data_IF_408632138403
#
_entry.id   IF_408632138403
#
_cell.length_a   1.000
_cell.length_b   1.000
_cell.length_c   1.000
_cell.angle_alpha   90.00
_cell.angle_beta   90.00
_cell.angle_gamma   90.00
#
_symmetry.space_group_name_H-M   'P 1'
#
loop_
_entity.id
_entity.type
_entity.pdbx_description
1 polymer ?
#
# COMPACT_ATOMS: atom_id res chain seq x y z
N UNK A 1 -35.36 -4.61 45.28
CA UNK A 1 -35.03 -3.38 44.66
C UNK A 1 -34.99 -3.64 43.41
N UNK A 2 -35.67 -3.49 42.32
CA UNK A 2 -35.34 -3.36 40.83
C UNK A 2 -34.41 -2.14 40.84
N UNK A 3 -33.39 -2.42 40.11
CA UNK A 3 -31.76 -1.82 39.81
C UNK A 3 -32.65 -0.91 38.77
N UNK A 4 -32.85 0.29 38.88
CA UNK A 4 -32.77 1.15 37.42
C UNK A 4 -31.86 0.75 36.00
N UNK A 5 -32.39 0.48 35.30
CA UNK A 5 -31.42 0.00 34.02
C UNK A 5 -31.55 1.40 33.44
N UNK A 6 -29.93 2.00 33.85
CA UNK A 6 -29.59 3.54 33.21
C UNK A 6 -29.46 3.55 31.88
N UNK A 7 -30.02 4.29 30.87
CA UNK A 7 -29.63 4.38 29.62
C UNK A 7 -28.50 4.31 29.29
N UNK A 8 -27.79 4.00 28.05
CA UNK A 8 -26.42 3.73 28.03
C UNK A 8 -26.02 5.14 27.49
N UNK A 9 -25.03 5.72 28.39
CA UNK A 9 -24.24 6.84 27.74
C UNK A 9 -23.25 7.51 26.38
N UNK A 10 -23.62 5.91 25.85
CA UNK A 10 -23.07 6.48 24.21
C UNK A 10 -24.28 6.28 23.03
N UNK A 11 -25.39 5.67 23.04
CA UNK A 11 -26.11 4.99 22.00
C UNK A 11 -27.68 5.72 22.94
N UNK A 12 -27.73 6.28 24.09
CA UNK A 12 -28.71 6.67 24.82
C UNK A 12 -29.93 5.23 24.81
N UNK A 13 -29.96 4.08 24.26
CA UNK A 13 -31.06 2.76 24.14
C UNK A 13 -30.71 2.59 25.52
N UNK A 14 -32.01 2.00 25.86
CA UNK A 14 -32.25 1.03 27.19
C UNK A 14 -31.70 -0.26 27.17
N UNK A 15 -31.51 -1.10 28.12
CA UNK A 15 -31.15 -2.39 28.02
C UNK A 15 -29.65 -3.02 27.58
N UNK A 16 -28.77 -2.18 27.05
CA UNK A 16 -27.57 -3.07 27.26
C UNK A 16 -26.26 -2.17 28.10
N UNK A 17 -25.11 -3.13 28.65
CA UNK A 17 -23.86 -2.13 29.45
C UNK A 17 -23.57 -1.06 28.02
N UNK A 18 -22.77 -0.52 29.22
CA UNK A 18 -22.17 0.72 27.90
C UNK A 18 -21.43 -0.14 27.32
N UNK A 19 -20.56 -1.11 27.98
CA UNK A 19 -19.19 -1.65 26.86
C UNK A 19 -19.21 -2.10 26.16
N UNK A 20 -20.83 -3.00 26.11
CA UNK A 20 -21.33 -3.61 24.44
C UNK A 20 -21.55 -2.81 23.53
N UNK A 21 -22.28 -1.38 23.83
CA UNK A 21 -22.53 -0.10 22.66
C UNK A 21 -21.05 0.15 22.32
N UNK A 22 -19.97 0.34 23.20
CA UNK A 22 -18.68 0.66 23.42
C UNK A 22 -18.34 -0.36 21.89
N UNK A 23 -18.12 -1.74 22.43
CA UNK A 23 -17.81 -2.28 21.10
C UNK A 23 -18.10 -2.18 19.80
N UNK A 24 -19.26 -2.00 19.64
CA UNK A 24 -20.30 -1.74 18.47
C UNK A 24 -19.72 -0.83 17.48
N UNK A 25 -19.91 0.40 19.06
CA UNK A 25 -19.73 1.73 18.07
C UNK A 25 -18.33 1.91 17.38
N UNK A 26 -17.79 0.95 18.65
CA UNK A 26 -16.04 1.33 17.63
C UNK A 26 -15.51 0.62 16.64
N UNK A 27 -16.17 -0.66 16.92
CA UNK A 27 -16.13 -1.71 15.14
C UNK A 27 -16.62 -0.81 14.12
N UNK A 28 -17.82 0.32 14.40
CA UNK A 28 -18.38 0.62 13.24
C UNK A 28 -17.67 2.15 12.94
N UNK A 29 -17.30 2.39 14.00
CA UNK A 29 -16.19 3.76 13.59
C UNK A 29 -14.83 3.35 13.60
N UNK A 30 -14.02 2.58 13.68
CA UNK A 30 -12.98 2.09 13.34
C UNK A 30 -12.94 1.15 11.89
N UNK A 31 -13.60 0.21 11.95
CA UNK A 31 -14.07 -0.99 11.42
C UNK A 31 -14.69 -0.42 10.04
N UNK A 32 -15.98 -0.28 10.52
CA UNK A 32 -17.17 -0.18 9.30
C UNK A 32 -16.53 0.54 7.63
N UNK A 33 -15.50 1.44 8.20
CA UNK A 33 -14.69 1.99 6.86
C UNK A 33 -13.56 1.72 6.60
N UNK A 34 -12.88 0.84 7.17
CA UNK A 34 -11.58 0.45 7.18
C UNK A 34 -11.49 -0.94 6.96
N UNK A 35 -12.61 -2.17 6.77
CA UNK A 35 -12.61 -3.17 6.35
C UNK A 35 -12.65 -3.24 5.00
N UNK A 36 -13.35 -2.06 4.72
CA UNK A 36 -14.01 -1.87 3.09
C UNK A 36 -12.70 -1.02 2.29
N UNK A 37 -12.30 -0.05 3.19
CA UNK A 37 -11.05 0.07 2.63
C UNK A 37 -9.94 -0.90 2.72
N UNK A 38 -9.66 -1.37 3.72
CA UNK A 38 -8.23 -2.40 3.55
C UNK A 38 -8.93 -3.53 2.63
N UNK A 39 -10.27 -3.89 2.43
CA UNK A 39 -10.81 -5.01 1.02
C UNK A 39 -10.65 -4.07 -0.45
N UNK A 40 -10.69 -2.90 -0.24
CA UNK A 40 -11.09 -2.36 -1.60
C UNK A 40 -9.50 -1.69 -2.10
N UNK A 41 -8.72 -1.30 -1.00
CA UNK A 41 -7.02 -0.49 -1.49
C UNK A 41 -6.14 -0.74 -0.71
N UNK A 42 -6.33 -1.80 -0.29
CA UNK A 42 -4.89 -2.63 0.37
C UNK A 42 -4.60 -4.24 0.06
N UNK A 43 -4.42 -4.55 -0.91
CA UNK A 43 -3.74 -5.81 -1.06
C UNK A 43 -2.54 -6.09 0.39
N UNK A 44 -3.29 -5.96 1.32
CA UNK A 44 -2.63 -6.32 2.18
C UNK A 44 -2.83 -8.05 2.59
N UNK A 45 -1.51 -8.52 2.83
CA UNK A 45 -1.58 -10.34 3.24
C UNK A 45 -2.66 -10.36 4.02
N UNK A 46 -2.65 -12.23 4.40
CA UNK A 46 -3.68 -12.09 5.78
C UNK A 46 -2.91 -11.68 6.98
N UNK A 47 -1.69 -11.72 7.36
CA UNK A 47 -0.53 -11.11 8.45
C UNK A 47 -0.89 -9.67 8.49
N UNK A 48 -1.09 -9.08 7.40
CA UNK A 48 -1.33 -7.42 8.02
C UNK A 48 -2.80 -7.84 8.47
N UNK A 49 -3.78 -7.94 7.68
CA UNK A 49 -4.63 -7.72 8.16
C UNK A 49 -5.46 -8.36 9.21
N UNK A 50 -4.67 -9.58 9.85
CA UNK A 50 -4.63 -9.87 11.32
C UNK A 50 -4.30 -9.03 12.36
N UNK A 51 -3.06 -8.38 11.94
CA UNK A 51 -2.56 -7.39 12.78
C UNK A 51 -3.33 -5.83 13.26
N UNK A 52 -4.17 -5.74 11.90
CA UNK A 52 -4.87 -4.36 12.25
C UNK A 52 -6.07 -5.21 13.15
N UNK A 53 -7.13 -6.10 12.91
CA UNK A 53 -8.10 -6.58 13.26
C UNK A 53 -7.97 -7.10 14.75
N UNK A 54 -6.56 -7.39 15.18
CA UNK A 54 -6.29 -7.90 16.28
C UNK A 54 -6.15 -6.10 17.58
N UNK A 55 -5.10 -5.57 16.25
CA UNK A 55 -4.87 -3.97 17.20
C UNK A 55 -6.34 -3.10 17.14
N UNK A 56 -7.06 -3.09 16.37
CA UNK A 56 -8.41 -2.55 16.43
C UNK A 56 -9.56 -3.28 17.85
N UNK A 57 -9.51 -4.77 17.60
CA UNK A 57 -10.71 -5.21 18.36
C UNK A 57 -10.18 -6.15 19.56
N UNK A 58 -9.15 -6.45 20.09
CA UNK A 58 -8.57 -7.13 21.12
C UNK A 58 -7.88 -5.96 22.32
N UNK A 59 -6.47 -5.18 21.81
CA UNK A 59 -6.62 -4.01 22.21
C UNK A 59 -7.15 -3.23 23.37
N UNK A 60 -7.88 -2.90 22.51
CA UNK A 60 -8.80 -2.10 23.80
C UNK A 60 -9.69 -2.86 25.00
N UNK A 61 -9.88 -4.48 24.88
CA UNK A 61 -10.27 -4.95 25.88
C UNK A 61 -9.25 -5.09 27.50
N UNK A 62 -8.42 -5.15 26.85
CA UNK A 62 -7.37 -5.53 27.93
C UNK A 62 -7.34 -4.21 29.08
N UNK A 63 -6.92 -4.44 30.57
CA UNK A 63 -6.59 -4.32 31.63
C UNK A 63 -6.18 -2.29 31.72
N UNK A 64 -6.94 -1.64 32.51
CA UNK A 64 -6.09 -0.35 32.28
C UNK A 64 -5.23 0.01 32.17
N UNK A 65 -4.01 -1.06 33.52
CA UNK A 65 -2.59 -0.71 33.03
C UNK A 65 -2.22 -0.97 32.11
N UNK A 66 -2.45 -1.99 31.11
CA UNK A 66 -2.07 -2.72 30.22
C UNK A 66 -2.06 -1.15 29.27
N UNK A 67 -3.79 -0.86 29.08
CA UNK A 67 -3.62 0.21 28.52
C UNK A 67 -3.16 1.27 28.07
N UNK A 68 -3.03 1.86 29.57
CA UNK A 68 -2.17 2.77 29.72
C UNK A 68 -0.30 2.76 29.20
N UNK A 69 -0.13 1.29 29.49
CA UNK A 69 1.37 0.86 29.16
C UNK A 69 1.35 1.51 27.76
N UNK A 70 0.65 0.49 26.99
CA UNK A 70 0.55 0.74 25.54
C UNK A 70 0.15 2.22 25.22
N UNK A 71 -0.63 3.03 25.26
CA UNK A 71 -1.04 4.11 25.18
C UNK A 71 -0.06 5.07 25.43
N UNK A 72 0.97 4.78 26.32
CA UNK A 72 2.21 5.72 26.78
C UNK A 72 3.10 5.26 25.50
N UNK A 73 3.75 3.73 25.57
CA UNK A 73 4.59 3.50 24.24
C UNK A 73 4.26 4.12 23.03
N UNK A 74 3.07 4.09 22.25
CA UNK A 74 2.43 4.63 20.86
C UNK A 74 2.24 6.15 20.82
N UNK A 75 2.52 6.58 21.62
CA UNK A 75 2.84 8.17 21.86
C UNK A 75 4.25 8.81 21.66
N UNK A 76 5.00 7.56 21.30
CA UNK A 76 6.41 7.82 20.91
C UNK A 76 6.25 8.05 19.15
N UNK A 77 7.20 8.58 19.15
CA UNK A 77 7.36 9.22 17.88
C UNK A 77 8.02 7.51 17.18
N UNK A 78 7.46 7.14 15.81
CA UNK A 78 8.02 6.09 14.96
C UNK A 78 8.54 6.19 14.00
N UNK A 79 9.16 5.87 13.27
CA UNK A 79 9.51 6.04 11.93
C UNK A 79 10.61 4.58 11.13
N UNK A 80 9.40 4.78 10.26
CA UNK A 80 9.79 3.78 9.14
C UNK A 80 10.47 3.76 7.71
N UNK A 81 11.56 3.14 7.65
CA UNK A 81 12.34 3.27 6.22
C UNK A 81 11.93 2.06 5.41
N UNK A 82 11.40 2.56 4.61
CA UNK A 82 11.20 1.49 3.13
C UNK A 82 12.26 1.44 2.03
N UNK A 83 13.14 0.15 2.07
CA UNK A 83 14.03 0.33 1.25
C UNK A 83 13.56 0.37 -0.07
N UNK A 84 12.15 0.04 -0.21
CA UNK A 84 11.98 -0.22 -2.09
C UNK A 84 11.73 1.01 -2.54
N UNK A 85 11.34 2.58 -1.94
CA UNK A 85 11.41 3.66 -2.46
C UNK A 85 12.77 4.54 -1.93
N UNK A 86 13.31 4.27 -1.56
CA UNK A 86 13.94 4.87 -0.34
C UNK A 86 13.53 6.44 0.46
N UNK A 87 12.64 5.89 1.05
CA UNK A 87 12.17 6.83 1.86
C UNK A 87 11.60 6.56 3.09
N UNK A 88 12.20 7.82 3.96
CA UNK A 88 11.60 7.63 5.21
C UNK A 88 10.36 7.94 5.71
N UNK A 89 9.13 7.38 6.63
CA UNK A 89 8.16 7.69 7.16
C UNK A 89 8.19 8.08 8.52
N UNK A 90 7.57 8.75 8.92
CA UNK A 90 7.29 9.39 10.81
C UNK A 90 5.93 9.19 10.97
N UNK A 91 5.64 8.38 12.18
CA UNK A 91 4.32 8.74 12.79
C UNK A 91 4.60 9.45 14.14
N UNK A 92 3.98 10.60 14.15
CA UNK A 92 4.17 11.40 15.09
C UNK A 92 2.62 11.26 15.90
N UNK A 93 2.20 10.20 16.80
CA UNK A 93 1.21 10.30 17.33
C UNK A 93 1.19 11.49 18.55
N UNK A 94 2.08 12.21 19.25
CA UNK A 94 2.36 13.11 19.92
C UNK A 94 1.10 14.12 19.93
N UNK A 95 0.65 14.24 18.65
CA UNK A 95 -0.12 15.30 18.07
C UNK A 95 -1.67 14.54 18.62
N UNK A 96 -1.98 13.61 19.14
CA UNK A 96 -2.77 12.93 20.01
C UNK A 96 -2.85 13.56 21.18
N UNK A 97 -2.55 14.75 21.62
CA UNK A 97 -2.04 15.58 22.97
C UNK A 97 -3.07 14.37 24.02
N UNK A 98 -2.30 14.11 25.05
CA UNK A 98 -3.21 13.83 26.30
C UNK A 98 -4.04 14.88 26.51
N UNK A 99 -5.42 14.94 27.18
CA UNK A 99 -6.34 16.27 27.84
C UNK A 99 -5.74 16.34 29.37
N UNK A 100 -5.33 15.37 29.87
CA UNK A 100 -4.31 15.39 31.28
C UNK A 100 -2.96 14.55 31.04
N UNK A 101 -2.18 14.13 32.42
CA UNK A 101 -1.53 12.90 32.42
C UNK A 101 -2.35 11.54 32.12
N UNK A 102 -1.30 10.77 31.63
CA UNK A 102 -2.02 9.65 31.21
C UNK A 102 -2.41 9.06 32.30
N UNK A 103 -1.81 8.76 33.63
CA UNK A 103 -2.31 8.25 35.10
C UNK A 103 -3.32 8.56 35.46
N UNK A 104 -4.22 9.86 35.03
CA UNK A 104 -5.68 9.91 35.45
C UNK A 104 -6.13 9.93 34.58
N UNK A 105 -6.09 8.95 33.37
CA UNK A 105 -7.30 8.73 32.51
C UNK A 105 -8.15 7.74 33.35
N UNK A 106 -9.50 8.01 33.07
CA UNK A 106 -10.05 6.63 33.10
C UNK A 106 -9.81 5.63 31.92
N UNK A 107 -10.51 4.38 31.94
CA UNK A 107 -10.37 3.07 31.31
C UNK A 107 -11.05 3.89 29.32
N UNK A 108 -11.89 4.11 29.90
CA UNK A 108 -12.74 4.62 28.78
C UNK A 108 -11.99 5.68 28.28
N UNK A 109 -11.43 6.64 28.44
CA UNK A 109 -10.84 7.83 28.02
C UNK A 109 -9.28 6.77 27.45
N UNK A 110 -8.90 6.34 27.91
CA UNK A 110 -7.65 5.29 27.64
C UNK A 110 -7.85 4.86 26.27
N UNK A 111 -9.14 4.06 26.17
CA UNK A 111 -9.58 3.08 24.93
C UNK A 111 -9.99 4.16 23.56
N UNK A 112 -10.67 5.44 24.23
CA UNK A 112 -10.77 6.72 23.36
C UNK A 112 -9.19 7.00 22.62
N UNK A 113 -8.36 7.70 23.59
CA UNK A 113 -7.11 8.14 23.04
C UNK A 113 -6.37 6.90 21.88
N UNK A 114 -6.42 5.45 22.93
CA UNK A 114 -5.85 4.25 21.71
C UNK A 114 -6.39 4.47 20.45
N UNK A 115 -7.64 4.62 20.28
CA UNK A 115 -8.39 4.69 18.97
C UNK A 115 -8.00 5.61 18.15
N UNK A 116 -7.52 6.71 18.40
CA UNK A 116 -7.15 7.84 17.89
C UNK A 116 -6.14 7.64 17.30
N UNK A 117 -4.83 7.45 18.48
CA UNK A 117 -3.16 6.92 17.82
C UNK A 117 -3.21 5.82 16.66
N UNK A 118 -4.25 5.50 16.88
CA UNK A 118 -4.04 3.92 16.22
C UNK A 118 -4.40 4.34 15.16
N UNK A 119 -5.78 4.82 14.54
CA UNK A 119 -6.39 5.69 13.07
C UNK A 119 -4.79 6.24 12.70
N UNK A 120 -4.22 6.69 13.44
CA UNK A 120 -3.11 7.47 12.77
C UNK A 120 -1.62 6.75 12.24
N UNK A 121 -2.04 5.12 13.01
CA UNK A 121 -0.75 4.70 12.78
C UNK A 121 -1.41 3.73 11.39
N UNK A 122 -2.61 3.41 11.24
CA UNK A 122 -2.93 2.59 10.00
C UNK A 122 -3.03 3.75 8.50
N UNK A 123 -3.55 4.99 8.90
CA UNK A 123 -3.15 5.63 7.88
C UNK A 123 -1.99 5.76 7.31
N UNK A 124 -0.64 5.99 8.11
CA UNK A 124 0.36 6.22 7.38
C UNK A 124 1.04 4.87 7.08
N UNK A 125 0.41 3.42 7.55
CA UNK A 125 0.81 2.37 7.11
C UNK A 125 0.05 2.10 5.74
N UNK A 126 -0.68 2.41 5.61
CA UNK A 126 -1.75 2.56 4.02
C UNK A 126 -0.85 3.69 3.36
N UNK A 127 -0.49 4.23 3.36
CA UNK A 127 0.41 5.66 2.90
C UNK A 127 1.95 4.56 2.73
N UNK A 128 2.22 4.12 3.29
CA UNK A 128 3.28 3.41 2.86
C UNK A 128 3.09 2.29 1.98
N UNK A 129 2.31 1.56 2.44
CA UNK A 129 1.99 0.16 0.74
C UNK A 129 1.44 0.96 -0.07
N UNK A 130 0.70 2.19 -0.27
CA UNK A 130 0.48 2.46 -1.60
C UNK A 130 1.82 3.05 -2.24
N UNK A 131 2.31 3.79 -1.39
CA UNK A 131 3.64 4.51 -1.91
C UNK A 131 4.69 2.86 -2.58
N UNK A 132 5.13 2.50 -1.81
CA UNK A 132 5.60 0.48 -2.41
C UNK A 132 4.73 0.27 -3.44
N UNK A 133 3.86 -0.34 -3.39
CA UNK A 133 2.96 -0.26 -4.69
C UNK A 133 3.67 0.41 -6.33
N UNK A 134 3.10 1.44 -5.94
CA UNK A 134 2.82 2.60 -6.46
C UNK A 134 4.90 2.46 -7.63
N UNK A 135 5.72 2.28 -6.64
CA UNK A 135 6.90 2.14 -6.32
C UNK A 135 7.13 1.04 -7.62
N UNK A 136 6.61 -0.17 -7.16
CA UNK A 136 7.00 -1.22 -7.69
C UNK A 136 6.62 -1.99 -8.70
N UNK A 137 5.71 -0.78 -9.56
CA UNK A 137 4.42 -0.91 -10.45
C UNK A 137 5.42 0.09 -11.60
N UNK A 138 5.92 1.33 -10.75
CA UNK A 138 6.86 1.95 -11.58
C UNK A 138 8.57 1.46 -12.20
N UNK A 139 8.72 0.62 -11.21
CA UNK A 139 10.03 0.01 -11.63
C UNK A 139 10.03 -1.38 -12.77
N UNK A 140 9.04 -1.91 -12.75
CA UNK A 140 8.40 -3.12 -13.14
C UNK A 140 8.10 -2.53 -15.18
N UNK A 141 7.65 -1.83 -14.97
CA UNK A 141 7.22 -0.42 -16.28
C UNK A 141 8.29 -0.35 -16.78
N UNK A 142 9.41 0.37 -16.05
CA UNK A 142 10.78 0.66 -16.36
C UNK A 142 11.54 -0.69 -17.19
N UNK A 143 11.50 -1.32 -16.45
CA UNK A 143 12.10 -2.71 -16.70
C UNK A 143 11.57 -3.28 -17.63
N UNK A 144 10.51 -3.60 -18.28
CA UNK A 144 10.27 -3.65 -19.53
C UNK A 144 10.08 -2.41 -20.06
N UNK A 145 10.62 -1.88 -20.65
CA UNK A 145 11.13 -0.54 -21.68
C UNK A 145 12.81 -0.87 -21.55
N UNK A 146 12.85 -1.53 -20.88
CA UNK A 146 14.63 -1.87 -20.84
C UNK A 146 14.56 -3.09 -21.54
N UNK A 147 13.70 -3.69 -22.17
CA UNK A 147 13.56 -5.30 -22.53
C UNK A 147 13.63 -5.13 -24.20
N UNK A 148 14.24 -5.95 -24.98
CA UNK A 148 14.35 -6.78 -26.19
C UNK A 148 12.74 -6.90 -26.62
N UNK A 149 11.58 -6.20 -27.39
CA UNK A 149 10.54 -6.64 -27.71
C UNK A 149 10.61 -8.18 -28.53
N UNK A 150 11.52 -8.87 -28.73
CA UNK A 150 11.74 -9.92 -29.45
C UNK A 150 12.28 -11.09 -28.65
N UNK A 151 12.74 -11.32 -27.74
CA UNK A 151 13.60 -12.30 -27.12
C UNK A 151 13.16 -11.66 -25.49
N UNK A 152 12.48 -10.48 -25.03
CA UNK A 152 11.99 -10.45 -23.53
C UNK A 152 13.25 -10.38 -22.75
N UNK A 153 14.35 -10.53 -23.00
CA UNK A 153 15.44 -10.39 -22.59
C UNK A 153 15.99 -8.62 -21.95
N UNK A 154 16.86 -8.37 -21.18
CA UNK A 154 16.98 -6.85 -21.19
C UNK A 154 17.81 -6.43 -21.63
N UNK A 155 18.14 -5.28 -22.64
CA UNK A 155 18.46 -4.45 -23.73
C UNK A 155 19.96 -4.02 -22.44
N UNK A 156 19.38 -3.51 -21.97
CA UNK A 156 20.45 -2.64 -20.85
C UNK A 156 21.66 -3.36 -20.55
N UNK A 157 23.12 -2.83 -21.16
CA UNK A 157 24.43 -3.08 -21.27
C UNK A 157 24.49 -4.34 -22.34
N UNK A 158 23.58 -4.80 -23.33
CA UNK A 158 24.28 -5.16 -24.06
C UNK A 158 23.85 -4.23 -25.40
N UNK A 159 24.73 -5.18 -26.61
CA UNK A 159 24.70 -4.10 -27.98
C UNK A 159 23.29 -4.21 -28.73
N UNK A 160 22.33 -2.80 -28.31
CA UNK A 160 21.15 -2.24 -29.15
C UNK A 160 21.16 -1.72 -30.60
N UNK A 161 20.23 -2.27 -31.20
CA UNK A 161 19.76 -1.07 -32.64
C UNK A 161 18.49 -0.68 -32.38
N UNK A 162 18.52 0.78 -32.43
CA UNK A 162 17.49 1.66 -32.22
C UNK A 162 17.22 1.82 -34.30
N UNK A 163 15.97 1.63 -34.73
CA UNK A 163 15.42 2.18 -35.85
C UNK A 163 14.96 3.91 -35.80
N UNK A 164 14.95 3.92 -37.19
CA UNK A 164 14.08 4.83 -37.54
C UNK A 164 13.21 5.99 -36.92
N UNK A 165 12.10 4.74 -36.77
CA UNK A 165 11.17 4.83 -35.95
C UNK A 165 11.04 4.97 -34.83
N UNK A 166 11.94 4.56 -33.87
CA UNK A 166 12.32 4.67 -32.41
C UNK A 166 12.69 3.41 -31.73
N UNK A 167 11.99 2.76 -32.19
CA UNK A 167 11.98 1.46 -31.54
C UNK A 167 13.22 0.84 -31.62
N UNK A 168 13.26 0.59 -29.75
CA UNK A 168 14.96 -0.32 -30.28
C UNK A 168 14.80 -2.07 -29.86
N UNK A 169 16.09 -2.56 -29.97
CA UNK A 169 16.08 -4.25 -30.04
C UNK A 169 17.77 -4.35 -29.58
N UNK A 170 17.43 -5.26 -29.39
CA UNK A 170 18.86 -6.65 -29.07
C UNK A 170 19.54 -6.80 -30.46
N UNK A 171 20.97 -5.90 -30.47
CA UNK A 171 21.31 -6.64 -31.75
C UNK A 171 21.32 -7.57 -32.54
N UNK A 172 21.40 -8.95 -32.00
CA UNK A 172 21.38 -9.92 -32.74
C UNK A 172 19.88 -9.85 -33.05
N UNK A 173 18.71 -10.02 -32.39
CA UNK A 173 17.45 -9.77 -32.46
C UNK A 173 16.98 -9.10 -34.19
N UNK A 174 17.61 -8.08 -34.06
CA UNK A 174 17.04 -7.04 -34.79
C UNK A 174 17.66 -8.00 -36.45
N UNK A 175 19.16 -7.82 -36.24
CA UNK A 175 19.48 -8.64 -37.51
C UNK A 175 18.99 -9.44 -38.22
N UNK A 176 18.90 -11.13 -37.39
CA UNK A 176 18.07 -12.13 -37.66
C UNK A 176 16.69 -11.61 -38.51
N UNK A 177 15.74 -10.86 -36.95
CA UNK A 177 14.71 -10.22 -37.75
C UNK A 177 14.23 -9.84 -38.83
N UNK A 178 15.82 -8.88 -39.31
CA UNK A 178 15.98 -8.17 -40.93
C UNK A 178 16.11 -9.13 -42.15
N UNK A 179 16.88 -9.32 -41.75
CA UNK A 179 17.50 -10.74 -42.73
C UNK A 179 16.66 -11.91 -43.39
N UNK A 180 15.66 -12.17 -42.43
CA UNK A 180 14.18 -12.99 -42.66
C UNK A 180 13.57 -12.29 -43.02
N UNK A 181 13.40 -11.31 -43.09
CA UNK A 181 12.16 -10.40 -44.45
C UNK A 181 13.01 -9.43 -45.36
N UNK A 182 14.06 -9.29 -45.07
CA UNK A 182 14.53 -9.16 -46.73
C UNK A 182 14.69 -10.49 -47.11
N UNK A 183 15.19 -11.36 -46.61
CA UNK A 183 14.79 -13.20 -47.59
C UNK A 183 14.01 -13.58 -48.04
N UNK A 184 12.55 -12.91 -47.73
CA UNK A 184 11.43 -13.44 -47.56
C UNK A 184 10.58 -12.31 -48.76
N UNK A 185 10.63 -11.20 -48.29
CA UNK A 185 9.80 -9.81 -49.06
C UNK A 185 10.35 -8.78 -49.85
N UNK A 186 11.76 -8.68 -49.74
CA UNK A 186 12.60 -8.23 -50.42
C UNK A 186 12.99 -6.70 -49.54
N UNK A 187 12.27 -6.22 -48.61
CA UNK A 187 11.98 -5.28 -47.64
C UNK A 187 12.36 -5.46 -46.30
N UNK A 188 12.96 -4.23 -45.31
CA UNK A 188 12.63 -4.73 -44.04
C UNK A 188 11.90 -3.86 -43.37
N UNK A 189 11.53 -3.82 -42.55
CA UNK A 189 10.17 -3.29 -41.95
C UNK A 189 10.55 -3.55 -40.75
N UNK A 190 10.01 -2.57 -39.29
CA UNK A 190 10.21 -2.54 -37.71
C UNK A 190 9.87 -4.17 -37.16
N UNK A 191 10.21 -4.61 -36.31
CA UNK A 191 9.15 -5.71 -35.87
C UNK A 191 7.77 -5.27 -34.57
N UNK A 192 8.52 -3.95 -34.52
CA UNK A 192 7.02 -3.32 -33.72
C UNK A 192 6.06 -2.56 -34.67
N UNK A 193 6.39 -1.53 -35.66
CA UNK A 193 5.33 -0.93 -35.68
C UNK A 193 5.37 -1.12 -37.19
N UNK A 194 5.94 -1.76 -37.77
CA UNK A 194 6.09 -2.18 -39.32
C UNK A 194 6.32 -1.20 -40.34
N UNK A 195 7.23 0.34 -39.74
CA UNK A 195 7.45 1.47 -40.42
C UNK A 195 8.53 0.40 -41.26
N UNK A 196 9.16 1.09 -42.60
CA UNK A 196 10.18 0.56 -43.42
C UNK A 196 11.44 0.97 -42.57
N UNK A 197 12.22 0.11 -42.33
CA UNK A 197 13.17 0.31 -41.59
C UNK A 197 14.51 0.87 -42.70
N UNK A 198 14.32 -0.09 -44.47
CA UNK A 198 15.57 0.00 -45.11
C UNK A 198 14.42 0.12 -46.19
N UNK A 199 14.68 0.22 -47.34
CA UNK A 199 14.50 0.72 -48.54
C UNK A 199 15.26 0.03 -49.42
N UNK A 200 15.54 -1.03 -49.81
CA UNK A 200 15.98 -1.69 -50.95
C UNK A 200 15.83 -1.11 -52.07
N UNK A 201 16.66 -0.74 -52.77
CA UNK A 201 17.12 -0.37 -54.72
C UNK A 201 16.68 -1.79 -55.24
N UNK A 202 15.79 -1.32 -56.21
CA UNK A 202 15.46 -2.86 -57.43
C UNK A 202 16.71 -2.68 -58.03
N UNK A 203 17.52 -4.17 -57.64
CA UNK A 203 18.44 -4.48 -58.30
C UNK A 203 18.13 -4.31 -59.92
N UNK A 204 18.05 -3.79 -61.16
CA UNK A 204 18.12 -3.62 -62.31
C UNK A 204 19.00 -4.82 -62.96
#
# INVERSE_FOLDING_TARGET
MSKSLKNCSICHAAKHKTGKCFQRNLYDRLVGNLRQFIEDHVGLDNQDQDWVIRSVCEVPKCEKNALKYIVTTMLLIYSYYSPHNNKLYTIDARSETPTKPIGKHTKIQLENLYVRIMKKFINTFVEIRLDEKKYMKKEEEEAEQDQCPICLESIKGQKTCTTTCGHSFCSPCFFTAMQSQIDQRGTSLCPLCRRTCIETRPRY
#
